data_IF_272109864381
#
_entry.id   IF_272109864381
#
_cell.length_a   1.000
_cell.length_b   1.000
_cell.length_c   1.000
_cell.angle_alpha   90.00
_cell.angle_beta   90.00
_cell.angle_gamma   90.00
#
_symmetry.space_group_name_H-M   'P 1'
#
loop_
_entity.id
_entity.type
_entity.pdbx_description
1 polymer ?
#
# COMPACT_ATOMS: atom_id res chain seq x y z
N UNK A 1 -6.03 -39.52 -2.15
CA UNK A 1 -6.80 -39.33 -3.07
C UNK A 1 -8.09 -39.14 -2.03
N UNK A 2 -8.73 -40.12 -1.64
CA UNK A 2 -10.25 -39.72 -0.66
C UNK A 2 -9.96 -38.74 0.05
N UNK A 3 -8.98 -38.82 1.14
CA UNK A 3 -8.66 -37.97 2.37
C UNK A 3 -8.74 -36.62 2.34
N UNK A 4 -7.95 -36.12 0.44
CA UNK A 4 -8.12 -34.89 -0.05
C UNK A 4 -9.17 -34.33 -0.05
N UNK A 5 -9.82 -35.44 -0.65
CA UNK A 5 -11.52 -34.57 -0.93
C UNK A 5 -12.69 -34.36 0.28
N UNK A 6 -12.05 -35.46 1.60
CA UNK A 6 -12.68 -35.41 2.81
C UNK A 6 -12.28 -33.93 3.40
N UNK A 7 -11.17 -33.48 3.13
CA UNK A 7 -10.65 -32.41 4.12
C UNK A 7 -10.70 -30.53 2.98
N UNK A 8 -11.04 -31.13 1.69
CA UNK A 8 -11.62 -30.15 0.74
C UNK A 8 -13.21 -29.67 1.31
N UNK A 9 -14.13 -30.54 2.18
CA UNK A 9 -15.51 -30.57 2.51
C UNK A 9 -15.98 -29.71 3.50
N UNK A 10 -14.17 -29.53 4.13
CA UNK A 10 -14.15 -28.51 5.57
C UNK A 10 -13.80 -26.77 5.01
N UNK A 11 -13.29 -26.46 4.11
CA UNK A 11 -13.69 -24.99 3.87
C UNK A 11 -14.47 -24.57 3.39
N UNK A 12 -14.23 -23.70 4.69
CA UNK A 12 -15.34 -22.98 4.95
C UNK A 12 -15.81 -21.43 3.38
N UNK A 13 -17.15 -21.59 2.97
CA UNK A 13 -17.38 -21.01 2.00
C UNK A 13 -17.45 -19.23 2.59
N UNK A 14 -17.23 -18.21 1.62
CA UNK A 14 -17.53 -16.96 1.60
C UNK A 14 -18.83 -16.84 1.80
N UNK A 15 -19.44 -16.34 2.82
CA UNK A 15 -20.54 -16.58 3.07
C UNK A 15 -21.49 -16.67 4.55
N UNK A 16 -20.34 -18.19 5.20
CA UNK A 16 -21.27 -18.45 6.43
C UNK A 16 -20.89 -17.57 7.48
N UNK A 17 -21.81 -17.51 8.37
CA UNK A 17 -21.40 -16.87 9.89
C UNK A 17 -20.72 -18.34 10.60
N UNK A 18 -19.63 -18.51 10.59
CA UNK A 18 -18.62 -19.18 10.76
C UNK A 18 -17.95 -19.01 12.15
N UNK A 19 -17.93 -20.11 13.03
CA UNK A 19 -17.43 -19.88 14.16
C UNK A 19 -16.01 -20.12 14.00
N UNK A 20 -15.32 -18.98 15.30
CA UNK A 20 -14.08 -18.53 14.87
C UNK A 20 -13.02 -19.65 15.19
N UNK A 21 -13.20 -20.75 16.02
CA UNK A 21 -12.73 -22.38 16.04
C UNK A 21 -12.14 -22.99 14.82
N UNK A 22 -13.81 -22.95 13.63
CA UNK A 22 -13.84 -23.33 12.15
C UNK A 22 -12.43 -22.75 11.33
N UNK A 23 -12.85 -21.27 11.36
CA UNK A 23 -11.50 -20.38 10.72
C UNK A 23 -10.50 -20.67 11.23
N UNK A 24 -10.16 -20.83 12.42
CA UNK A 24 -8.72 -21.19 12.90
C UNK A 24 -8.19 -22.71 12.42
N UNK A 25 -8.77 -23.53 12.60
CA UNK A 25 -8.72 -25.12 12.05
C UNK A 25 -8.42 -24.81 10.69
N UNK A 26 -9.44 -24.21 10.30
CA UNK A 26 -9.12 -24.13 8.67
C UNK A 26 -7.45 -23.68 7.53
N UNK A 27 -7.45 -22.16 8.62
CA UNK A 27 -6.17 -21.57 8.65
C UNK A 27 -5.12 -22.69 8.72
N UNK A 28 -5.13 -23.18 10.04
CA UNK A 28 -4.17 -24.07 10.09
C UNK A 28 -3.93 -24.98 9.05
N UNK A 29 -4.93 -25.79 9.15
CA UNK A 29 -4.56 -27.14 7.89
C UNK A 29 -4.52 -26.40 6.69
N UNK A 30 -4.82 -24.61 5.72
CA UNK A 30 -4.34 -24.33 4.75
C UNK A 30 -2.98 -24.03 4.82
N UNK A 31 -2.61 -23.60 5.78
CA UNK A 31 -0.85 -22.82 6.08
C UNK A 31 -0.27 -24.60 6.42
N UNK A 32 -0.47 -25.77 6.69
CA UNK A 32 0.17 -26.32 6.99
C UNK A 32 0.36 -27.31 5.69
N UNK A 33 -0.52 -27.51 4.77
CA UNK A 33 -1.05 -28.37 3.59
C UNK A 33 0.04 -27.41 2.18
N UNK A 34 0.06 -25.90 2.30
CA UNK A 34 0.47 -25.05 1.17
C UNK A 34 1.59 -24.66 1.63
N UNK A 35 1.68 -24.31 2.69
CA UNK A 35 2.69 -23.32 3.18
C UNK A 35 2.57 -22.04 2.63
N UNK A 36 1.57 -21.61 2.51
CA UNK A 36 0.78 -20.06 1.95
C UNK A 36 0.25 -19.84 3.20
N UNK A 37 0.42 -18.59 3.31
CA UNK A 37 -0.83 -18.37 4.03
C UNK A 37 -2.13 -17.82 3.55
N UNK A 38 -3.37 -18.06 5.02
CA UNK A 38 -4.56 -18.61 3.98
C UNK A 38 -5.29 -17.13 3.92
N UNK A 39 -5.45 -15.98 4.18
CA UNK A 39 -5.89 -14.89 4.22
C UNK A 39 -4.60 -14.58 2.95
N UNK A 40 -5.71 -13.59 2.05
CA UNK A 40 -4.94 -12.69 0.93
C UNK A 40 -5.73 -11.44 0.78
N UNK A 41 -5.18 -10.59 0.19
CA UNK A 41 -6.08 -8.95 0.50
C UNK A 41 -7.16 -9.40 -0.68
N UNK A 42 -8.25 -8.56 -0.14
CA UNK A 42 -9.55 -9.06 -0.90
C UNK A 42 -10.61 -9.77 -0.30
N UNK A 43 -9.43 -10.78 0.65
CA UNK A 43 -10.14 -12.02 0.81
C UNK A 43 -10.09 -11.89 2.42
N UNK A 44 -10.94 -10.87 3.79
CA UNK A 44 -10.18 -10.94 4.77
C UNK A 44 -11.90 -11.36 5.72
N UNK A 45 -11.48 -12.86 6.51
CA UNK A 45 -12.33 -13.07 6.90
C UNK A 45 -13.26 -12.32 8.05
N UNK A 46 -14.32 -12.30 8.00
CA UNK A 46 -14.84 -11.16 9.24
C UNK A 46 -15.40 -12.38 10.33
N UNK A 47 -14.49 -12.53 11.11
CA UNK A 47 -14.81 -13.69 12.61
C UNK A 47 -14.48 -13.24 13.62
N UNK A 48 -16.01 -13.07 14.12
CA UNK A 48 -15.77 -12.55 15.71
C UNK A 48 -16.41 -11.01 15.79
N UNK A 49 -16.80 -10.41 14.74
CA UNK A 49 -17.30 -9.00 15.08
C UNK A 49 -18.64 -9.31 15.13
N UNK A 50 -19.41 -9.57 15.99
CA UNK A 50 -20.66 -9.60 16.12
C UNK A 50 -21.34 -7.37 16.70
N UNK A 51 -20.13 -7.06 17.06
CA UNK A 51 -20.42 -5.69 17.09
C UNK A 51 -19.37 -4.52 17.07
N UNK A 52 -18.35 -5.23 16.49
CA UNK A 52 -17.46 -3.90 15.85
C UNK A 52 -17.45 -3.94 14.42
N UNK A 53 -18.58 -2.95 13.49
CA UNK A 53 -18.39 -2.26 12.22
C UNK A 53 -17.59 -3.12 11.68
N UNK A 54 -17.12 -3.86 10.78
CA UNK A 54 -16.43 -4.16 9.27
C UNK A 54 -16.16 -2.54 9.43
N UNK A 55 -14.69 -2.33 9.38
CA UNK A 55 -14.42 -1.17 9.10
C UNK A 55 -14.89 -1.07 7.59
N UNK A 56 -15.75 -0.68 7.06
CA UNK A 56 -16.32 -0.12 6.15
C UNK A 56 -14.91 -0.22 4.90
N UNK A 57 -14.52 -0.83 3.52
CA UNK A 57 -13.37 -0.66 3.66
C UNK A 57 -13.17 0.78 3.55
N UNK A 58 -11.56 1.30 4.26
CA UNK A 58 -12.08 2.60 4.62
C UNK A 58 -12.56 3.53 3.66
N UNK A 59 -12.12 3.25 2.66
CA UNK A 59 -13.17 4.13 1.30
C UNK A 59 -14.64 2.95 0.63
N UNK A 60 -15.36 3.52 0.61
CA UNK A 60 -16.15 2.84 -0.32
C UNK A 60 -15.70 3.25 -1.76
N UNK A 61 -15.38 2.55 -2.54
CA UNK A 61 -14.95 2.49 -3.40
C UNK A 61 -16.77 2.61 -4.94
N UNK A 62 -16.70 3.99 -5.02
CA UNK A 62 -18.04 3.75 -6.54
C UNK A 62 -17.16 2.72 -7.25
N UNK A 63 -17.20 1.67 -8.00
CA UNK A 63 -16.47 1.65 -8.87
C UNK A 63 -17.13 1.99 -10.34
N UNK A 64 -16.39 2.77 -11.21
CA UNK A 64 -17.52 2.93 -12.28
C UNK A 64 -16.71 2.34 -13.12
N UNK A 65 -17.19 1.58 -13.85
CA UNK A 65 -15.72 0.78 -15.16
C UNK A 65 -15.78 1.81 -16.45
N UNK A 66 -17.01 2.77 -16.43
CA UNK A 66 -16.14 3.59 -17.34
C UNK A 66 -15.74 5.30 -16.93
N UNK A 67 -14.37 5.02 -17.44
CA UNK A 67 -14.09 6.66 -16.95
C UNK A 67 -14.21 8.01 -17.81
N UNK A 68 -15.30 8.29 -17.55
CA UNK A 68 -15.35 9.21 -18.60
C UNK A 68 -14.43 10.75 -18.74
N UNK A 69 -13.32 10.77 -18.02
CA UNK A 69 -12.81 11.96 -17.74
C UNK A 69 -11.33 11.68 -18.89
N UNK A 70 -11.12 9.96 -19.05
CA UNK A 70 -9.68 9.63 -20.08
C UNK A 70 -10.35 10.06 -21.48
N UNK A 71 -12.10 10.07 -21.96
CA UNK A 71 -12.39 10.74 -23.12
C UNK A 71 -12.74 12.43 -23.12
N UNK A 72 -12.81 12.57 -22.25
CA UNK A 72 -12.98 14.28 -22.30
C UNK A 72 -11.90 15.19 -21.97
N UNK A 73 -10.99 14.98 -21.46
CA UNK A 73 -9.72 15.46 -20.63
C UNK A 73 -8.52 14.40 -20.73
N UNK A 74 -8.11 14.61 -21.90
CA UNK A 74 -6.76 14.29 -22.02
C UNK A 74 -5.60 14.36 -21.13
N UNK A 75 -6.01 15.70 -20.35
CA UNK A 75 -4.50 15.99 -19.46
C UNK A 75 -4.68 15.17 -17.98
N UNK A 76 -5.90 14.66 -17.85
CA UNK A 76 -6.27 14.44 -16.58
C UNK A 76 -5.70 12.41 -16.57
N UNK A 77 -4.62 12.62 -15.82
CA UNK A 77 -4.17 10.95 -14.68
C UNK A 77 -5.16 9.76 -14.25
N UNK A 78 -6.01 8.68 -15.13
CA UNK A 78 -6.28 7.90 -14.26
C UNK A 78 -5.71 7.17 -12.82
N UNK A 79 -6.33 7.60 -12.04
CA UNK A 79 -5.46 7.22 -10.17
C UNK A 79 -5.88 5.66 -10.41
N UNK A 80 -5.21 5.06 -9.83
CA UNK A 80 -5.40 3.38 -9.40
C UNK A 80 -5.11 3.09 -8.10
N UNK A 81 -5.92 2.32 -7.01
CA UNK A 81 -5.61 2.02 -5.62
C UNK A 81 -5.44 0.36 -5.89
N UNK A 82 -5.10 0.04 -5.04
CA UNK A 82 -4.83 -1.59 -4.87
C UNK A 82 -5.01 -2.01 -2.73
N UNK A 83 -5.50 -2.95 -2.70
CA UNK A 83 -4.89 -3.18 -1.14
C UNK A 83 -3.59 -4.39 -1.02
N UNK A 84 -3.41 -4.18 -0.67
CA UNK A 84 -1.86 -4.88 -0.19
C UNK A 84 -1.86 -5.48 1.50
N UNK A 85 -1.41 -6.89 1.26
CA UNK A 85 -1.17 -7.47 2.28
C UNK A 85 0.56 -8.37 2.62
N UNK A 86 1.03 -8.15 3.44
CA UNK A 86 2.17 -8.92 3.64
C UNK A 86 2.24 -9.59 4.48
N UNK A 87 2.42 -10.91 4.40
CA UNK A 87 2.56 -11.80 5.61
C UNK A 87 4.47 -12.39 5.61
N UNK A 88 4.73 -12.84 6.81
CA UNK A 88 5.61 -13.15 7.33
C UNK A 88 5.74 -14.84 8.10
N UNK A 89 6.61 -15.21 7.87
CA UNK A 89 6.86 -16.49 8.52
C UNK A 89 8.32 -17.18 8.62
N UNK A 90 8.77 -16.92 9.88
CA UNK A 90 10.16 -17.25 10.12
C UNK A 90 10.73 -18.95 9.68
N UNK A 91 11.72 -19.10 9.62
CA UNK A 91 12.12 -20.59 8.90
C UNK A 91 12.63 -21.10 10.34
N UNK A 92 12.44 -23.07 10.15
CA UNK A 92 12.59 -23.66 11.03
C UNK A 92 14.19 -23.51 11.55
N UNK A 93 15.43 -23.58 10.09
CA UNK A 93 16.54 -24.03 10.54
C UNK A 93 17.39 -23.43 10.66
N UNK A 94 17.42 -22.61 11.05
CA UNK A 94 18.14 -21.91 12.32
C UNK A 94 17.54 -21.00 13.76
N UNK A 95 17.57 -21.49 15.03
CA UNK A 95 16.96 -20.71 15.88
C UNK A 95 18.35 -20.01 16.12
N UNK A 96 18.31 -18.79 15.49
CA UNK A 96 19.01 -17.41 16.33
C UNK A 96 18.62 -17.73 17.92
N UNK A 97 19.74 -17.17 18.35
CA UNK A 97 19.73 -16.80 20.20
C UNK A 97 18.66 -15.85 20.16
N UNK A 98 17.82 -15.79 20.85
CA UNK A 98 17.09 -14.51 21.32
C UNK A 98 17.51 -13.33 21.46
N UNK A 99 18.69 -13.33 22.30
CA UNK A 99 19.97 -11.93 21.91
C UNK A 99 19.69 -11.84 20.27
N UNK A 100 20.49 -12.72 19.00
CA UNK A 100 20.89 -12.27 17.71
C UNK A 100 19.87 -11.77 17.21
N UNK A 101 18.16 -11.89 17.72
CA UNK A 101 16.85 -11.69 17.34
C UNK A 101 16.29 -9.74 17.48
N UNK A 102 16.59 -10.26 19.16
CA UNK A 102 16.40 -8.88 19.76
C UNK A 102 16.54 -7.15 19.31
N UNK A 103 17.85 -7.44 17.72
CA UNK A 103 18.04 -6.55 17.46
C UNK A 103 18.02 -6.28 15.77
N UNK A 104 17.40 -7.65 15.01
CA UNK A 104 16.60 -7.59 13.98
C UNK A 104 15.20 -6.89 13.57
N UNK A 105 14.93 -6.34 12.73
CA UNK A 105 13.98 -5.92 12.77
C UNK A 105 13.38 -6.05 11.08
N UNK A 106 12.31 -6.02 10.57
CA UNK A 106 11.79 -5.47 9.17
C UNK A 106 11.30 -4.29 8.91
N UNK A 107 12.08 -3.21 7.45
CA UNK A 107 11.47 -2.51 7.01
C UNK A 107 11.00 -2.17 5.67
N UNK A 108 9.37 -2.13 5.95
CA UNK A 108 8.56 -1.88 4.55
C UNK A 108 9.03 -0.50 4.17
N UNK A 109 9.11 -0.57 2.77
CA UNK A 109 9.70 0.84 2.08
C UNK A 109 8.65 0.96 0.74
N UNK A 110 7.92 1.87 0.19
CA UNK A 110 7.09 2.14 -1.28
C UNK A 110 8.72 2.13 -2.23
N UNK A 111 8.70 1.31 -3.17
CA UNK A 111 9.71 1.84 -4.22
C UNK A 111 9.53 3.10 -5.10
N UNK A 112 8.71 3.25 -4.89
CA UNK A 112 8.35 4.95 -6.07
C UNK A 112 7.29 5.67 -5.10
N UNK A 113 7.26 6.84 -5.83
CA UNK A 113 6.54 7.83 -4.36
C UNK A 113 6.85 7.59 -2.78
N UNK A 114 6.60 9.07 -2.37
CA UNK A 114 6.33 8.42 -0.73
C UNK A 114 7.48 7.64 -0.02
N UNK A 115 8.81 7.76 -0.90
CA UNK A 115 10.41 6.54 -0.49
C UNK A 115 10.54 7.49 1.11
N UNK A 116 9.96 8.45 2.00
CA UNK A 116 9.97 8.29 3.07
C UNK A 116 9.39 7.57 4.07
N UNK A 117 8.29 7.15 3.60
CA UNK A 117 7.54 6.47 4.75
C UNK A 117 8.23 4.88 4.44
N UNK A 118 8.51 4.40 5.72
CA UNK A 118 9.03 3.25 6.55
C UNK A 118 8.15 3.04 7.72
N UNK A 119 7.95 1.80 7.57
CA UNK A 119 6.91 1.05 8.72
C UNK A 119 8.23 -0.07 9.28
N UNK A 120 8.53 -0.52 10.54
CA UNK A 120 9.18 -1.00 11.26
C UNK A 120 8.38 -2.17 11.69
N UNK A 121 8.99 -3.08 12.09
CA UNK A 121 8.52 -4.35 13.40
C UNK A 121 9.48 -5.07 12.97
N UNK A 122 9.38 -5.20 14.95
CA UNK A 122 10.79 -6.46 14.93
C UNK A 122 10.48 -7.53 15.02
N UNK A 123 11.59 -8.63 14.26
CA UNK A 123 11.57 -9.99 13.89
C UNK A 123 10.76 -10.59 14.60
N UNK A 124 10.73 -10.33 16.08
CA UNK A 124 10.15 -11.19 17.36
C UNK A 124 8.63 -11.14 17.03
N UNK A 125 8.17 -10.59 16.21
CA UNK A 125 6.75 -10.56 15.96
C UNK A 125 6.24 -11.43 15.21
N UNK A 126 7.33 -12.58 14.80
CA UNK A 126 6.90 -13.28 13.96
C UNK A 126 7.42 -14.82 14.46
N UNK A 127 6.52 -15.91 14.02
CA UNK A 127 6.72 -17.21 14.77
C UNK A 127 7.45 -18.30 13.34
N UNK A 128 8.09 -19.24 13.60
CA UNK A 128 7.90 -20.61 12.58
C UNK A 128 6.91 -21.25 12.63
N UNK A 129 6.03 -21.45 13.35
CA UNK A 129 4.58 -21.94 13.38
C UNK A 129 3.68 -21.58 12.40
N UNK A 130 3.65 -20.62 12.36
CA UNK A 130 2.38 -19.64 11.25
C UNK A 130 2.76 -18.78 10.65
N UNK A 131 1.71 -18.11 9.94
CA UNK A 131 2.20 -16.92 8.96
C UNK A 131 1.70 -15.62 9.73
N UNK A 132 2.00 -14.65 9.95
CA UNK A 132 1.81 -13.45 10.56
C UNK A 132 1.53 -12.60 9.41
N UNK A 133 0.56 -11.26 9.27
CA UNK A 133 0.03 -10.55 8.66
C UNK A 133 1.06 -9.40 9.38
N UNK A 134 1.78 -9.44 8.54
CA UNK A 134 3.25 -7.69 8.68
C UNK A 134 2.79 -6.81 8.58
N UNK A 135 1.82 -6.28 6.98
CA UNK A 135 1.12 -5.36 6.65
C UNK A 135 0.33 -5.04 6.10
N UNK A 136 -0.63 -4.26 6.21
CA UNK A 136 -2.00 -4.51 5.41
C UNK A 136 -2.10 -2.92 5.40
N UNK A 137 -2.19 -2.18 4.15
CA UNK A 137 -1.91 -1.26 2.82
C UNK A 137 -3.22 -1.05 1.95
N UNK A 138 -3.77 0.20 1.97
CA UNK A 138 -4.16 0.47 0.53
C UNK A 138 -3.26 1.79 0.10
N UNK A 139 -2.60 1.34 -1.35
CA UNK A 139 -1.71 1.59 -2.12
C UNK A 139 -1.86 2.36 -3.43
N UNK A 140 -1.65 3.36 -3.79
CA UNK A 140 -1.19 3.95 -4.95
C UNK A 140 -0.43 2.78 -6.09
N UNK A 141 -1.40 2.54 -7.19
CA UNK A 141 -0.46 1.58 -8.36
C UNK A 141 0.51 2.63 -8.64
N UNK A 142 0.55 3.56 -8.80
CA UNK A 142 1.61 4.64 -9.12
C UNK A 142 3.26 4.15 -7.81
N UNK A 143 3.01 3.97 -6.69
CA UNK A 143 4.13 3.43 -5.75
C UNK A 143 5.34 2.28 -6.51
N UNK A 144 4.41 1.18 -7.35
CA UNK A 144 4.94 0.73 -8.29
C UNK A 144 5.30 -0.56 -8.03
N UNK A 145 5.69 -0.70 -6.40
CA UNK A 145 5.70 -1.75 -5.20
C UNK A 145 6.04 -1.36 -4.18
N UNK A 146 6.57 -2.82 -3.56
CA UNK A 146 7.14 -3.06 -2.44
C UNK A 146 8.09 -3.33 -1.96
N UNK A 147 9.01 -2.83 -1.16
CA UNK A 147 10.37 -3.22 -0.55
C UNK A 147 10.40 -3.53 0.81
N UNK A 148 10.60 -4.67 1.31
CA UNK A 148 10.79 -5.41 2.56
C UNK A 148 12.14 -6.15 2.81
N UNK A 149 12.93 -5.05 3.48
CA UNK A 149 14.05 -5.03 4.07
C UNK A 149 14.41 -5.79 5.22
N UNK A 150 14.88 -7.09 5.49
CA UNK A 150 15.52 -7.30 7.02
C UNK A 150 17.14 -6.26 7.06
N UNK A 151 17.02 -5.84 8.35
CA UNK A 151 18.15 -5.43 9.11
C UNK A 151 18.02 -5.56 10.18
N UNK A 152 19.71 -5.13 10.86
CA UNK A 152 19.90 -5.39 12.06
C UNK A 152 20.21 -4.02 12.33
N UNK A 153 20.42 -3.97 13.71
CA UNK A 153 20.25 -2.67 14.60
C UNK A 153 21.62 -2.49 15.36
N UNK A 154 22.74 -1.91 14.89
CA UNK A 154 24.46 -1.91 15.63
C UNK A 154 24.10 -2.21 17.06
N UNK A 155 24.76 -2.98 17.74
CA UNK A 155 24.37 -3.27 19.20
C UNK A 155 25.07 -2.43 20.29
N UNK A 156 26.14 -1.26 19.58
CA UNK A 156 27.44 -1.00 20.43
C UNK A 156 27.49 0.79 20.41
N UNK A 157 27.17 1.41 21.49
CA UNK A 157 28.02 2.42 21.81
C UNK A 157 27.17 3.86 21.42
N UNK A 158 26.45 4.25 21.84
CA UNK A 158 26.40 6.26 22.17
C UNK A 158 25.80 7.16 20.98
N UNK A 159 26.57 6.45 20.10
CA UNK A 159 26.75 7.33 19.24
C UNK A 159 26.36 7.61 17.18
N UNK A 160 26.29 6.43 17.39
CA UNK A 160 25.54 5.72 15.72
C UNK A 160 24.62 5.39 15.62
N UNK A 161 23.29 5.77 15.48
CA UNK A 161 21.93 5.19 15.39
C UNK A 161 21.86 3.95 13.90
N UNK A 162 22.79 3.36 13.71
CA UNK A 162 22.99 2.88 11.99
C UNK A 162 22.10 1.76 12.49
N UNK A 163 21.56 1.43 11.15
CA UNK A 163 21.23 -0.14 10.83
C UNK A 163 22.06 -0.79 9.51
N UNK A 164 22.55 -1.88 9.82
CA UNK A 164 22.87 -2.76 8.54
C UNK A 164 21.83 -3.05 7.92
N UNK A 165 21.59 -2.77 6.55
CA UNK A 165 20.82 -4.28 5.56
C UNK A 165 21.50 -5.42 5.89
N UNK A 166 20.47 -6.21 5.93
CA UNK A 166 20.97 -7.80 5.95
C UNK A 166 20.24 -8.47 4.29
N UNK A 167 19.18 -8.45 4.06
CA UNK A 167 18.79 -8.47 3.31
C UNK A 167 17.33 -7.95 2.15
N UNK A 168 16.93 -7.66 1.15
CA UNK A 168 15.92 -7.17 0.75
C UNK A 168 14.87 -8.00 -0.41
N UNK A 169 13.91 -7.62 -0.06
CA UNK A 169 13.25 -8.52 -1.07
C UNK A 169 12.08 -7.32 -2.42
N UNK A 170 11.92 -7.77 -2.96
CA UNK A 170 11.41 -6.52 -3.74
C UNK A 170 10.60 -7.32 -4.69
N UNK A 171 9.11 -6.33 -3.84
CA UNK A 171 7.24 -6.76 -4.86
C UNK A 171 6.89 -5.60 -5.96
N UNK A 172 6.99 -5.86 -7.21
CA UNK A 172 6.50 -4.93 -7.69
C UNK A 172 5.30 -5.47 -8.34
N UNK A 173 4.42 -4.21 -8.15
CA UNK A 173 2.70 -4.32 -8.40
C UNK A 173 2.85 -5.34 -10.20
N UNK A 174 3.44 -4.94 -10.96
CA UNK A 174 3.25 -5.20 -12.57
C UNK A 174 3.36 -6.92 -12.26
N UNK A 175 3.96 -7.52 -11.27
CA UNK A 175 5.08 -8.75 -11.29
C UNK A 175 3.85 -9.72 -10.48
N UNK A 176 3.10 -8.74 -9.56
CA UNK A 176 1.67 -9.57 -8.75
C UNK A 176 0.83 -9.71 -9.58
N UNK A 177 0.43 -8.75 -10.24
CA UNK A 177 -0.89 -8.08 -11.08
C UNK A 177 -0.50 -9.82 -12.26
N UNK A 178 0.35 -10.10 -12.76
CA UNK A 178 0.97 -11.38 -13.54
C UNK A 178 0.90 -12.56 -12.99
N UNK A 179 0.95 -12.30 -11.52
CA UNK A 179 1.40 -13.62 -10.35
C UNK A 179 -0.56 -14.36 -10.96
N UNK A 180 -0.50 -16.03 -10.67
CA UNK A 180 -1.16 -16.16 -10.65
C UNK A 180 -1.77 -16.16 -8.98
N UNK A 181 -2.71 -16.31 -9.05
CA UNK A 181 -4.23 -15.82 -7.65
C UNK A 181 -3.73 -14.17 -7.18
N UNK A 182 -2.63 -13.46 -8.12
CA UNK A 182 -1.79 -12.34 -7.18
C UNK A 182 -1.29 -12.04 -6.55
N UNK A 183 -0.43 -13.30 -5.94
CA UNK A 183 0.28 -13.68 -4.92
C UNK A 183 1.96 -13.86 -5.43
N UNK A 184 2.89 -13.36 -4.47
CA UNK A 184 4.07 -13.44 -4.70
C UNK A 184 4.54 -14.05 -3.38
N UNK A 185 5.41 -15.00 -4.05
CA UNK A 185 6.04 -15.55 -2.35
C UNK A 185 7.82 -15.27 -2.62
N UNK A 186 8.67 -14.52 -1.35
CA UNK A 186 9.96 -14.49 -2.11
C UNK A 186 10.56 -15.20 0.01
N UNK A 187 11.35 -15.97 -0.50
CA UNK A 187 12.09 -16.94 0.47
C UNK A 187 13.77 -15.76 0.56
N UNK A 188 13.88 -15.99 2.03
CA UNK A 188 15.34 -15.66 2.71
C UNK A 188 15.97 -16.92 3.07
N UNK A 189 17.24 -16.61 4.06
CA UNK A 189 17.91 -17.88 4.72
C UNK A 189 17.07 -18.04 6.03
N UNK A 190 16.21 -17.18 6.65
CA UNK A 190 15.84 -16.64 7.96
C UNK A 190 14.35 -16.48 8.03
N UNK A 191 13.34 -16.13 6.72
CA UNK A 191 12.45 -16.00 6.91
C UNK A 191 11.59 -16.36 5.43
N UNK A 192 10.26 -16.34 5.27
CA UNK A 192 9.38 -16.62 3.86
C UNK A 192 8.28 -15.66 4.00
N UNK A 193 8.15 -14.66 3.12
CA UNK A 193 7.55 -13.16 2.76
C UNK A 193 6.23 -13.58 1.60
N UNK A 194 5.14 -13.54 1.85
CA UNK A 194 4.27 -13.26 1.15
C UNK A 194 3.47 -11.97 0.88
N UNK A 195 3.65 -11.82 -0.45
CA UNK A 195 2.82 -10.32 -1.02
C UNK A 195 1.89 -10.60 -1.36
N UNK A 196 0.11 -10.30 -1.30
CA UNK A 196 -1.05 -10.37 -2.29
C UNK A 196 -1.40 -9.27 -2.38
N UNK A 197 -1.97 -8.81 -3.21
CA UNK A 197 -2.56 -8.08 -3.53
C UNK A 197 -4.38 -7.90 -4.11
N UNK A 198 -5.31 -6.90 -4.10
CA UNK A 198 -5.87 -7.15 -4.64
C UNK A 198 -5.87 -6.38 -6.49
N UNK A 199 -6.56 -6.98 -7.31
CA UNK A 199 -6.95 -6.46 -8.44
C UNK A 199 -6.98 -4.89 -8.53
N UNK A 200 -5.95 -3.76 -9.06
CA UNK A 200 -6.08 -2.43 -9.10
C UNK A 200 -7.41 -1.85 -9.54
N UNK A 201 -7.74 -0.97 -8.70
CA UNK A 201 -9.58 -0.41 -9.00
C UNK A 201 -9.14 1.44 -8.96
N UNK A 202 -9.79 1.81 -10.12
CA UNK A 202 -10.00 3.22 -9.84
C UNK A 202 -10.30 4.01 -9.07
N UNK A 203 -9.58 4.89 -8.53
CA UNK A 203 -10.23 5.89 -7.25
C UNK A 203 -10.36 7.08 -7.92
N UNK A 204 -11.05 7.77 -7.07
CA UNK A 204 -11.40 9.54 -6.94
C UNK A 204 -10.09 9.87 -7.77
N UNK A 205 -9.95 10.96 -8.66
CA UNK A 205 -8.87 11.85 -9.10
C UNK A 205 -9.15 13.22 -7.94
N UNK A 206 -7.51 13.15 -7.39
CA UNK A 206 -7.28 14.23 -6.50
C UNK A 206 -6.46 15.16 -7.69
N UNK A 207 -6.86 16.55 -7.09
CA UNK A 207 -6.52 17.68 -7.60
C UNK A 207 -5.67 18.69 -6.56
N UNK A 208 -4.63 18.93 -7.22
CA UNK A 208 -3.78 19.97 -5.84
C UNK A 208 -3.57 21.55 -6.87
N UNK A 209 -4.36 22.12 -6.34
CA UNK A 209 -4.07 23.66 -6.42
C UNK A 209 -2.55 23.79 -6.10
N UNK A 210 -1.69 24.63 -7.19
CA UNK A 210 -0.35 25.13 -6.26
C UNK A 210 -1.11 26.90 -6.07
N UNK A 211 0.23 27.62 -5.19
CA UNK A 211 0.04 28.64 -4.79
C UNK A 211 -0.41 29.83 -5.50
N UNK A 212 -1.10 30.99 -5.13
CA UNK A 212 -1.53 31.94 -5.93
C UNK A 212 -0.75 32.84 -6.91
N UNK A 213 -0.97 33.08 -8.45
CA UNK A 213 -0.62 33.68 -9.47
C UNK A 213 -1.39 34.69 -9.16
N UNK A 214 -1.34 36.21 -9.35
CA UNK A 214 -1.93 37.46 -9.68
C UNK A 214 -1.46 37.64 -11.49
N UNK A 215 -2.65 37.13 -12.68
CA UNK A 215 -2.31 37.06 -13.62
C UNK A 215 -3.70 38.23 -14.22
N UNK A 216 -3.08 38.64 -15.50
CA UNK A 216 -4.37 39.77 -15.98
C UNK A 216 -4.94 38.73 -16.85
N UNK A 217 -6.36 39.47 -17.54
CA UNK A 217 -7.26 39.12 -18.64
C UNK A 217 -6.47 37.80 -19.72
N UNK A 218 -5.18 37.97 -20.00
CA UNK A 218 -4.72 37.40 -21.20
C UNK A 218 -3.90 35.93 -20.41
N UNK A 219 -3.82 35.80 -19.13
CA UNK A 219 -3.19 35.19 -18.34
C UNK A 219 -2.12 35.01 -18.00
N UNK A 220 -1.24 36.60 -18.31
CA UNK A 220 0.06 36.53 -18.04
C UNK A 220 0.31 36.94 -16.75
N UNK A 221 1.22 36.63 -15.86
CA UNK A 221 1.91 37.09 -14.54
C UNK A 221 1.77 38.51 -14.21
N UNK A 222 1.43 39.09 -13.58
CA UNK A 222 1.54 40.82 -13.25
C UNK A 222 2.61 41.00 -11.94
N UNK A 223 3.69 41.00 -13.20
CA UNK A 223 4.77 41.67 -11.52
C UNK A 223 4.51 42.81 -10.74
N UNK A 224 4.96 42.92 -9.76
CA UNK A 224 5.50 43.90 -8.29
C UNK A 224 5.51 44.72 -9.02
N UNK A 225 6.63 45.12 -10.04
CA UNK A 225 7.13 46.25 -11.35
C UNK A 225 6.18 47.01 -11.85
N UNK A 226 5.58 46.28 -12.39
CA UNK A 226 3.92 46.72 -13.12
C UNK A 226 2.63 47.56 -12.14
N UNK A 227 2.45 46.82 -10.98
CA UNK A 227 1.54 47.13 -9.62
C UNK A 227 2.06 48.45 -9.18
N UNK A 228 3.83 48.37 -8.87
CA UNK A 228 4.27 50.16 -8.49
C UNK A 228 3.87 50.76 -9.53
N UNK A 229 4.23 50.75 -11.11
CA UNK A 229 4.20 51.87 -12.12
C UNK A 229 2.65 52.16 -12.19
N UNK A 230 1.54 51.18 -11.77
CA UNK A 230 0.57 51.84 -11.66
C UNK A 230 -0.22 52.53 -10.81
N UNK A 231 0.82 52.69 -9.67
CA UNK A 231 0.16 53.07 -8.41
C UNK A 231 -0.68 52.59 -7.51
N UNK A 232 -0.71 51.33 -7.59
CA UNK A 232 -1.79 50.03 -6.98
C UNK A 232 -2.51 50.21 -6.97
N UNK A 233 -3.31 50.99 -8.21
CA UNK A 233 -4.96 50.70 -8.58
C UNK A 233 -5.39 49.70 -9.13
N UNK A 234 -6.21 49.36 -8.87
CA UNK A 234 -7.30 48.06 -9.19
C UNK A 234 -7.36 48.03 -10.79
N UNK A 235 -6.88 47.21 -11.61
CA UNK A 235 -6.59 47.17 -13.17
C UNK A 235 -7.94 46.50 -13.20
N UNK A 236 -8.50 46.75 -14.17
CA UNK A 236 -9.82 45.36 -15.13
C UNK A 236 -8.53 44.91 -15.06
N UNK A 237 -9.21 42.96 -14.64
CA UNK A 237 -8.53 42.22 -15.76
C UNK A 237 -7.82 41.74 -14.51
N UNK A 238 -7.62 42.19 -13.22
CA UNK A 238 -6.80 41.28 -12.49
C UNK A 238 -7.69 39.84 -12.43
N UNK A 239 -6.95 38.79 -12.13
CA UNK A 239 -7.51 37.29 -11.71
C UNK A 239 -6.27 36.86 -10.42
N UNK A 240 -7.22 35.88 -9.70
CA UNK A 240 -6.87 35.00 -9.15
C UNK A 240 -6.17 33.41 -9.46
N UNK A 241 -5.06 33.47 -10.67
CA UNK A 241 -4.77 32.40 -11.21
C UNK A 241 -4.32 31.19 -10.19
N UNK A 242 -4.91 29.87 -10.00
CA UNK A 242 -4.40 28.26 -9.75
C UNK A 242 -3.89 27.61 -10.47
N UNK A 243 -2.75 27.24 -10.69
CA UNK A 243 -2.84 26.32 -11.32
C UNK A 243 -2.84 24.79 -10.62
N UNK A 244 -4.06 24.06 -11.25
CA UNK A 244 -3.88 22.52 -10.44
C UNK A 244 -3.47 21.37 -11.31
N UNK A 245 -3.13 20.79 -10.24
CA UNK A 245 -2.06 19.51 -10.72
C UNK A 245 -2.97 18.22 -9.92
N UNK A 246 -2.65 17.24 -11.79
CA UNK A 246 -3.44 16.15 -10.77
C UNK A 246 -2.56 15.30 -9.40
N UNK A 247 -2.73 14.15 -9.91
CA UNK A 247 -2.59 13.16 -8.48
C UNK A 247 -0.58 12.66 -9.08
N UNK A 248 -0.40 12.73 -9.97
CA UNK A 248 0.96 12.09 -11.00
C UNK A 248 1.83 14.17 -10.95
N UNK A 249 1.68 15.17 -9.97
CA UNK A 249 1.71 16.32 -10.39
C UNK A 249 2.11 17.05 -11.60
N UNK A 250 1.04 16.81 -12.43
CA UNK A 250 1.06 17.18 -14.03
C UNK A 250 0.05 18.17 -14.07
N UNK A 251 -0.05 19.19 -14.53
CA UNK A 251 -0.94 20.61 -15.14
C UNK A 251 -2.22 20.29 -15.62
N UNK A 252 -3.52 20.13 -15.18
CA UNK A 252 -4.64 19.78 -15.79
C UNK A 252 -5.38 21.11 -16.40
N UNK A 253 -5.64 21.74 -15.40
CA UNK A 253 -6.42 23.87 -15.62
C UNK A 253 -5.55 24.46 -14.62
N UNK A 254 -6.44 26.11 -15.29
CA UNK A 254 -6.14 26.85 -14.25
C UNK A 254 -7.40 27.22 -13.63
N UNK A 255 -7.39 27.36 -13.03
CA UNK A 255 -8.83 28.07 -12.01
C UNK A 255 -8.52 29.59 -11.62
N UNK A 256 -9.21 30.43 -12.81
CA UNK A 256 -9.22 31.74 -12.49
C UNK A 256 -10.49 32.26 -11.62
N UNK A 257 -10.23 33.49 -10.34
CA UNK A 257 -10.92 33.78 -9.86
C UNK A 257 -11.14 35.75 -9.63
#
# INVERSE_FOLDING_TARGET
MKEMWDNMGKVVGLWETVEEKQVEETKKLWETTFDEPYEKAGGGIAVGMEKVVLPNPPIYWEVSDVDVNTTKYKSMIPRFLLEACVFVRLNDRTKPTIVDNKHKFLRLRMLRCHRELKLEKPITDFSCDSWRKAWHLYCEFGTKGLMVELRCRNGGGLYFKGSKLVKSMVFCWNDLVRAPCITLRRDVEEMRVVASITSPVQAPYLLKCVPDRVTDDSGAMVSDVILKLNNYRPQKGRWLSRTVLDHAGRECFVVRI
#
